data_IF_706198309026
#
_entry.id   IF_706198309026
#
_cell.length_a   1.000
_cell.length_b   1.000
_cell.length_c   1.000
_cell.angle_alpha   90.00
_cell.angle_beta   90.00
_cell.angle_gamma   90.00
#
_symmetry.space_group_name_H-M   'P 1'
#
loop_
_entity.id
_entity.type
_entity.pdbx_description
1 polymer ?
#
# COMPACT_ATOMS: atom_id res chain seq x y z
N UNK A 1 13.28 10.28 9.63
CA UNK A 1 12.72 8.65 9.62
C UNK A 1 14.17 8.41 8.90
N UNK A 2 14.59 7.33 8.88
CA UNK A 2 15.69 6.68 8.40
C UNK A 2 15.05 5.84 6.75
N UNK A 3 15.60 5.49 6.06
CA UNK A 3 15.20 4.85 4.89
C UNK A 3 15.46 3.29 5.27
N UNK A 4 16.11 2.94 6.63
CA UNK A 4 15.47 1.04 7.26
C UNK A 4 14.03 1.31 8.24
N UNK A 5 13.73 2.44 8.40
CA UNK A 5 12.81 2.70 9.28
C UNK A 5 11.76 2.83 8.62
N UNK A 6 11.39 3.21 7.19
CA UNK A 6 10.82 3.35 6.14
C UNK A 6 10.46 1.67 5.39
N UNK A 7 11.40 0.70 5.35
CA UNK A 7 11.26 0.33 4.68
C UNK A 7 11.19 -0.96 5.26
N UNK A 8 11.47 -1.18 7.04
CA UNK A 8 10.68 -1.57 8.23
C UNK A 8 8.64 -1.20 8.59
N UNK A 9 8.57 -0.43 7.99
CA UNK A 9 6.93 0.56 8.39
C UNK A 9 6.22 -0.40 7.20
N UNK A 10 6.89 -0.06 5.88
CA UNK A 10 6.34 -0.38 4.37
C UNK A 10 6.38 -2.28 4.53
N UNK A 11 7.50 -3.00 5.13
CA UNK A 11 7.47 -4.26 5.20
C UNK A 11 6.07 -4.89 6.07
N UNK A 12 6.36 -4.31 7.39
CA UNK A 12 4.88 -4.45 8.09
C UNK A 12 3.57 -4.26 7.88
N UNK A 13 3.58 -3.63 6.83
CA UNK A 13 2.04 -3.19 6.19
C UNK A 13 2.06 -4.15 5.20
N UNK A 14 2.77 -4.29 4.22
CA UNK A 14 2.99 -4.70 3.29
C UNK A 14 2.48 -6.76 3.32
N UNK A 15 3.74 -6.76 4.17
CA UNK A 15 3.46 -8.54 4.58
C UNK A 15 2.33 -8.79 5.09
N UNK A 16 1.91 -8.12 5.59
CA UNK A 16 0.58 -8.46 7.00
C UNK A 16 -0.65 -8.27 5.89
N UNK A 17 -0.39 -7.72 4.97
CA UNK A 17 -1.53 -7.31 4.05
C UNK A 17 -2.10 -9.15 3.15
N UNK A 18 -3.80 -8.84 3.44
CA UNK A 18 -4.11 -9.90 2.63
C UNK A 18 -4.04 -9.74 1.07
N UNK A 19 -3.43 -10.51 0.25
CA UNK A 19 -3.00 -10.37 -1.31
C UNK A 19 -4.07 -11.14 -1.78
N UNK A 20 -5.03 -12.22 -1.49
CA UNK A 20 -5.75 -12.76 -1.90
C UNK A 20 -5.97 -12.59 -3.46
N UNK A 21 -6.00 -11.35 -3.34
CA UNK A 21 -6.97 -11.09 -4.96
C UNK A 21 -6.38 -10.86 -5.74
N UNK A 22 -5.20 -10.44 -5.30
CA UNK A 22 -3.70 -10.40 -6.50
C UNK A 22 -3.46 -11.98 -7.25
N UNK A 23 -4.00 -12.40 -8.29
CA UNK A 23 -3.56 -13.68 -8.93
C UNK A 23 -2.63 -13.98 -9.79
N UNK A 24 -1.46 -12.60 -9.74
CA UNK A 24 -0.80 -12.66 -10.94
C UNK A 24 0.32 -12.55 -10.10
N UNK A 25 1.60 -12.42 -10.54
CA UNK A 25 2.88 -11.78 -9.72
C UNK A 25 3.10 -10.37 -10.41
N UNK A 26 3.61 -9.89 -9.57
CA UNK A 26 3.72 -8.37 -9.73
C UNK A 26 4.67 -8.24 -8.87
N UNK A 27 5.67 -7.49 -9.28
CA UNK A 27 6.91 -6.48 -8.44
C UNK A 27 6.74 -4.87 -8.79
N UNK A 28 6.32 -4.51 -7.64
CA UNK A 28 6.73 -3.00 -7.62
C UNK A 28 8.35 -2.62 -6.91
N UNK A 29 8.61 -1.77 -8.05
CA UNK A 29 9.89 -0.97 -6.98
C UNK A 29 9.95 0.10 -6.34
N UNK A 30 10.02 0.93 -5.47
CA UNK A 30 9.45 2.22 -4.77
C UNK A 30 11.33 2.85 -5.05
N UNK A 31 11.22 4.19 -5.61
CA UNK A 31 12.14 5.16 -5.31
C UNK A 31 11.99 6.32 -4.38
N UNK A 32 12.90 6.25 -3.36
CA UNK A 32 12.17 7.11 -2.26
C UNK A 32 12.90 8.45 -2.55
N UNK A 33 12.60 9.51 -2.77
CA UNK A 33 12.98 11.00 -2.86
C UNK A 33 13.24 11.70 -1.77
N UNK A 34 14.44 12.58 -1.59
CA UNK A 34 13.99 13.31 -0.32
C UNK A 34 14.62 12.04 0.95
N UNK A 35 14.08 12.67 2.01
CA UNK A 35 13.97 12.06 3.55
C UNK A 35 13.90 10.76 3.71
N UNK A 36 15.04 9.71 3.83
CA UNK A 36 14.72 8.13 3.74
C UNK A 36 15.07 8.00 2.22
N UNK A 37 16.14 8.90 1.12
CA UNK A 37 16.20 8.28 0.02
C UNK A 37 16.38 6.96 0.34
N UNK A 38 15.88 6.14 -1.35
CA UNK A 38 17.03 4.59 -1.07
C UNK A 38 15.71 4.11 -1.97
N UNK A 39 15.83 3.05 -3.02
CA UNK A 39 15.14 1.91 -3.62
C UNK A 39 14.85 0.60 -2.62
N UNK A 40 13.51 0.10 -2.90
CA UNK A 40 13.09 -1.45 -2.43
C UNK A 40 12.12 -1.50 -3.35
N UNK A 41 11.73 -2.96 -3.03
CA UNK A 41 11.15 -4.05 -3.40
C UNK A 41 9.49 -3.99 -3.08
N UNK A 42 8.80 -4.20 -3.41
CA UNK A 42 7.38 -5.25 -2.88
C UNK A 42 6.94 -6.15 -4.12
N UNK A 43 7.37 -7.81 -3.72
CA UNK A 43 6.87 -8.47 -4.85
C UNK A 43 5.86 -9.05 -4.26
N UNK A 44 4.80 -9.40 -5.22
CA UNK A 44 3.44 -10.29 -4.60
C UNK A 44 3.31 -11.42 -5.41
N UNK A 45 3.48 -12.62 -5.09
CA UNK A 45 3.38 -13.86 -5.98
C UNK A 45 2.98 -14.50 -5.24
N UNK A 46 2.12 -16.23 -5.47
CA UNK A 46 1.51 -17.10 -5.09
C UNK A 46 1.14 -16.71 -3.44
N UNK A 47 0.05 -15.33 -3.77
CA UNK A 47 -0.28 -15.19 -2.08
C UNK A 47 0.28 -14.20 -1.33
N UNK A 48 1.57 -14.27 -1.01
CA UNK A 48 2.59 -13.78 -0.86
C UNK A 48 3.01 -12.49 -0.90
N UNK A 49 3.18 -11.27 -0.10
CA UNK A 49 3.38 -10.05 -0.26
C UNK A 49 5.21 -10.21 0.53
N UNK A 50 5.78 -9.41 -0.60
CA UNK A 50 7.23 -9.28 0.28
C UNK A 50 8.19 -8.19 0.24
N UNK A 51 8.50 -7.48 0.92
CA UNK A 51 9.38 -6.24 0.80
C UNK A 51 11.04 -6.49 1.48
N UNK A 52 11.55 -6.38 0.32
CA UNK A 52 12.98 -5.93 0.65
C UNK A 52 13.95 -5.02 0.16
N UNK A 53 14.76 -4.65 0.92
CA UNK A 53 15.48 -3.16 0.48
C UNK A 53 16.48 -3.24 -0.51
N UNK A 54 16.44 -3.85 -1.91
CA UNK A 54 17.15 -4.02 -2.94
C UNK A 54 16.13 -3.53 -4.08
N UNK A 55 17.16 -3.22 -5.23
CA UNK A 55 16.13 -3.11 -6.66
C UNK A 55 15.91 -3.79 -7.00
N UNK A 56 14.70 -4.05 -7.82
CA UNK A 56 14.02 -5.30 -8.20
C UNK A 56 14.34 -5.09 -9.87
N UNK A 57 15.14 -5.51 -10.42
CA UNK A 57 15.66 -6.16 -11.97
C UNK A 57 14.80 -5.86 -13.05
N UNK A 58 13.67 -7.33 -12.45
CA UNK A 58 12.57 -7.30 -13.46
C UNK A 58 11.25 -7.22 -12.57
N UNK A 59 11.02 -5.75 -12.26
CA UNK A 59 9.91 -4.61 -12.01
C UNK A 59 8.90 -4.89 -12.85
N UNK A 60 7.64 -4.89 -12.67
CA UNK A 60 6.61 -4.35 -13.42
C UNK A 60 6.72 -2.78 -13.88
N UNK A 61 6.67 -2.49 -12.40
CA UNK A 61 6.25 -1.06 -11.97
C UNK A 61 7.03 -0.44 -11.25
N UNK A 62 7.17 0.49 -11.53
CA UNK A 62 8.11 1.96 -10.56
C UNK A 62 7.51 3.16 -10.22
N UNK A 63 7.41 2.77 -8.98
CA UNK A 63 6.61 4.37 -8.36
C UNK A 63 8.05 5.07 -7.92
N UNK A 64 7.71 6.26 -8.00
CA UNK A 64 8.85 7.69 -7.47
C UNK A 64 7.91 8.37 -6.89
N UNK A 65 8.71 8.60 -5.20
CA UNK A 65 7.87 9.49 -4.26
C UNK A 65 8.74 10.06 -3.42
N UNK A 66 7.87 10.19 -2.50
CA UNK A 66 8.45 10.49 -1.15
C UNK A 66 7.59 9.77 0.05
N UNK A 67 8.54 9.33 0.76
CA UNK A 67 8.13 8.64 1.90
C UNK A 67 7.09 9.02 2.24
N UNK A 68 6.74 10.42 2.52
CA UNK A 68 5.28 10.51 3.17
C UNK A 68 4.90 10.19 2.42
N UNK A 69 4.48 10.48 1.64
CA UNK A 69 3.43 10.18 0.28
C UNK A 69 3.58 9.00 0.35
N UNK A 70 4.35 7.67 -0.13
CA UNK A 70 4.33 6.40 0.05
C UNK A 70 3.30 5.46 1.41
N UNK A 71 3.65 6.82 2.84
CA UNK A 71 3.33 6.05 3.99
C UNK A 71 1.75 6.52 3.73
N UNK A 72 1.53 7.58 3.43
CA UNK A 72 0.18 7.85 3.09
C UNK A 72 -0.75 6.63 2.76
N UNK A 73 0.13 6.79 1.40
CA UNK A 73 -0.78 5.47 0.38
C UNK A 73 -0.75 4.26 1.22
N UNK A 74 -0.05 3.74 1.66
CA UNK A 74 0.12 2.11 2.35
C UNK A 74 -0.86 2.12 3.45
N UNK A 75 -0.98 3.20 4.42
CA UNK A 75 -1.90 3.38 5.52
C UNK A 75 -3.35 3.88 4.63
N UNK A 76 -3.64 4.02 3.62
CA UNK A 76 -5.06 4.20 3.29
C UNK A 76 -5.11 5.43 3.27
N UNK A 77 -4.71 6.93 3.86
CA UNK A 77 -4.69 8.52 3.94
C UNK A 77 -4.82 8.50 2.19
N UNK A 78 -4.22 7.88 1.51
CA UNK A 78 -4.55 8.27 -0.12
C UNK A 78 -4.29 7.57 -0.74
N UNK A 79 -5.37 7.76 -1.59
CA UNK A 79 -6.10 6.43 -2.98
C UNK A 79 -4.46 6.78 -3.79
N UNK A 80 -4.02 5.97 -4.07
CA UNK A 80 -3.00 5.78 -5.37
C UNK A 80 -3.08 6.19 -6.44
N UNK A 81 -4.56 6.39 -6.84
CA UNK A 81 -4.93 6.93 -8.28
C UNK A 81 -5.03 7.96 -7.79
N UNK A 82 -5.12 8.61 -6.78
CA UNK A 82 -5.56 10.43 -6.99
C UNK A 82 -4.21 10.83 -6.80
N UNK A 83 -3.32 9.82 -5.99
CA UNK A 83 -1.85 10.51 -6.04
C UNK A 83 -0.96 10.27 -7.38
N UNK A 84 -1.60 9.53 -8.18
CA UNK A 84 -1.09 9.43 -9.67
C UNK A 84 -0.93 10.68 -10.49
N UNK A 85 -2.34 11.00 -10.08
CA UNK A 85 -3.74 12.07 -10.66
C UNK A 85 -3.07 13.60 -10.61
N UNK A 86 -2.86 13.78 -8.99
CA UNK A 86 -2.42 14.96 -8.57
C UNK A 86 -0.75 15.08 -8.76
N UNK A 87 0.06 14.23 -9.24
CA UNK A 87 1.40 13.87 -9.49
C UNK A 87 2.24 14.17 -8.09
N UNK A 88 1.99 13.58 -7.34
CA UNK A 88 2.65 13.25 -6.08
C UNK A 88 3.15 11.99 -6.20
N UNK A 89 2.88 11.09 -7.15
CA UNK A 89 3.82 9.89 -7.72
C UNK A 89 3.75 9.80 -9.11
N UNK A 90 4.82 8.91 -9.07
CA UNK A 90 5.29 9.08 -10.65
C UNK A 90 5.43 7.78 -10.96
N UNK A 91 4.62 6.86 -11.90
CA UNK A 91 4.69 5.66 -12.30
C UNK A 91 5.16 5.02 -13.79
N UNK A 92 5.86 4.28 -13.92
CA UNK A 92 6.29 3.79 -15.07
C UNK A 92 6.54 2.80 -15.05
N UNK A 93 5.86 2.03 -16.41
CA UNK A 93 5.78 0.57 -16.65
C UNK A 93 4.23 0.04 -16.43
N UNK A 94 3.81 -1.18 -16.04
CA UNK A 94 2.54 -1.71 -16.70
C UNK A 94 1.79 -0.75 -15.71
N UNK A 95 0.59 -0.02 -15.85
CA UNK A 95 -0.19 0.97 -15.54
C UNK A 95 -1.12 -0.03 -14.99
N UNK A 96 -1.82 -1.09 -15.90
CA UNK A 96 -2.63 -2.00 -15.54
C UNK A 96 -2.05 -2.88 -14.01
N UNK A 97 -0.92 -3.04 -14.21
CA UNK A 97 -0.32 -3.91 -12.39
C UNK A 97 -0.61 -2.86 -11.20
N UNK A 98 0.26 -1.75 -11.93
CA UNK A 98 -0.03 -0.54 -10.66
C UNK A 98 -1.41 -0.58 -9.76
N UNK A 99 -2.14 -0.54 -10.72
CA UNK A 99 -3.29 -0.76 -10.20
C UNK A 99 -3.77 -1.67 -8.91
N UNK A 100 -3.32 -2.43 -8.79
CA UNK A 100 -3.30 -3.92 -7.72
C UNK A 100 -2.35 -3.23 -6.64
N UNK A 101 -1.68 -2.61 -6.46
CA UNK A 101 -1.48 -1.61 -5.38
C UNK A 101 -2.17 -1.12 -4.43
N UNK A 102 -3.60 -0.97 -4.73
CA UNK A 102 -4.99 -1.00 -4.16
C UNK A 102 -5.47 -1.97 -3.35
N UNK A 103 -4.93 -2.73 -3.94
CA UNK A 103 -5.35 -4.53 -2.89
C UNK A 103 -4.33 -4.78 -2.14
N UNK A 104 -3.04 -4.00 -1.78
CA UNK A 104 -2.05 -4.21 -0.81
C UNK A 104 -2.63 -2.93 0.32
N UNK A 105 -2.57 -1.52 -0.11
CA UNK A 105 -2.44 -0.54 0.74
C UNK A 105 -3.80 -0.32 1.25
N UNK A 106 -4.05 0.31 2.78
CA UNK A 106 -4.88 1.17 3.10
C UNK A 106 -5.33 0.00 4.05
N UNK A 107 -5.67 -1.84 3.96
CA UNK A 107 -5.89 -2.42 4.66
C UNK A 107 -6.43 -2.43 6.18
N UNK A 108 -5.10 -2.06 6.50
CA UNK A 108 -5.12 -1.68 8.23
C UNK A 108 -5.98 -0.42 8.57
N UNK A 109 -6.48 0.50 7.64
CA UNK A 109 -7.62 1.20 7.65
C UNK A 109 -8.75 0.95 8.08
N UNK A 110 -8.97 0.03 6.93
CA UNK A 110 -10.14 -0.58 6.36
C UNK A 110 -10.71 -1.53 7.48
N UNK A 111 -9.65 -2.01 7.59
CA UNK A 111 -10.00 -2.80 9.28
C UNK A 111 -10.40 -2.24 10.42
N UNK A 112 -10.20 -1.24 10.54
CA UNK A 112 -10.04 -0.09 11.73
C UNK A 112 -11.69 0.64 11.22
N UNK A 113 -11.98 0.65 10.50
CA UNK A 113 -13.09 1.11 10.28
C UNK A 113 -14.23 -0.28 10.20
N UNK A 114 -14.16 -0.79 9.59
CA UNK A 114 -15.15 -2.21 9.92
C UNK A 114 -15.34 -2.92 11.19
N UNK A 115 -14.44 -2.96 12.17
CA UNK A 115 -14.44 -3.25 13.41
C UNK A 115 -15.36 -1.91 14.26
N UNK A 116 -14.85 -0.79 13.85
CA UNK A 116 -15.37 0.46 14.74
C UNK A 116 -16.89 0.53 14.00
N UNK A 117 -17.52 0.28 12.98
CA UNK A 117 -18.64 -0.25 12.31
C UNK A 117 -19.60 -0.91 13.08
N UNK A 118 -18.76 -2.48 13.30
CA UNK A 118 -19.35 -3.47 13.68
C UNK A 118 -20.13 -3.19 15.10
N UNK A 119 -19.00 -2.87 15.95
CA UNK A 119 -18.92 -1.96 16.97
C UNK A 119 -20.12 -0.94 17.27
N UNK A 120 -20.10 0.03 16.80
CA UNK A 120 -21.05 0.53 16.66
C UNK A 120 -22.51 0.17 17.01
N UNK A 121 -22.73 -1.01 15.86
CA UNK A 121 -23.67 -1.34 15.10
C UNK A 121 -24.29 -2.25 16.06
N UNK A 122 -23.14 -2.76 16.85
CA UNK A 122 -23.68 -3.48 18.00
C UNK A 122 -24.44 -3.12 19.20
N UNK A 123 -23.73 -1.78 19.64
CA UNK A 123 -24.30 -0.96 20.56
C UNK A 123 -25.52 -0.03 20.35
N UNK A 124 -26.28 -0.22 19.04
CA UNK A 124 -26.90 0.66 18.68
C UNK A 124 -28.09 -0.90 18.16
N UNK A 125 -28.08 -1.67 19.05
CA UNK A 125 -29.17 -2.84 18.39
C UNK A 125 -30.70 -2.48 18.03
N UNK A 126 -31.04 -1.58 19.18
CA UNK A 126 -32.58 -0.91 18.98
C UNK A 126 -32.70 0.06 17.88
N UNK A 127 -31.29 0.60 17.00
CA UNK A 127 -31.44 1.55 16.34
C UNK A 127 -31.39 1.23 14.93
N UNK A 128 -31.03 0.92 14.10
CA UNK A 128 -31.00 0.27 13.22
C UNK A 128 -30.53 1.13 11.73
N UNK A 129 -30.45 1.93 12.73
CA UNK A 129 -29.70 1.87 11.93
C UNK A 129 -29.99 2.64 11.18
N UNK A 130 -30.09 3.29 11.16
CA UNK A 130 -29.40 3.17 10.53
C UNK A 130 -29.07 4.06 9.42
N UNK A 131 -29.30 4.43 10.09
CA UNK A 131 -28.88 4.63 9.54
C UNK A 131 -28.14 4.80 9.04
#
# INVERSE_FOLDING_TARGET
MTYEELVQQIKDTAETADVSKIQEHVAFQFNIEGEAEGAFYLDVKDGKATVEPYEYYDRDVLVSCTAETLLKIMEGDLDPVLAYTLKKIRVEGDLGKALLLKEVAGQKKAEKKAEKKAAKAAAKTSKKQSK
#
